data_IF_924183145678
#
_entry.id   IF_924183145678
#
_cell.length_a   1.000
_cell.length_b   1.000
_cell.length_c   1.000
_cell.angle_alpha   90.00
_cell.angle_beta   90.00
_cell.angle_gamma   90.00
#
_symmetry.space_group_name_H-M   'P 1'
#
loop_
_entity.id
_entity.type
_entity.pdbx_description
1 polymer ?
#
# COMPACT_ATOMS: atom_id res chain seq x y z
N UNK A 1 22.92 -15.09 -17.80
CA UNK A 1 23.07 -15.89 -16.86
C UNK A 1 22.56 -17.16 -16.56
N UNK A 2 23.08 -17.96 -15.67
CA UNK A 2 22.59 -18.84 -15.29
C UNK A 2 22.46 -19.00 -13.84
N UNK A 3 21.87 -19.75 -13.22
CA UNK A 3 21.31 -19.78 -11.35
C UNK A 3 23.07 -19.42 -10.93
N UNK A 4 23.80 -20.57 -11.23
CA UNK A 4 24.94 -20.40 -10.07
C UNK A 4 25.67 -19.05 -10.66
N UNK A 5 25.94 -18.68 -12.13
CA UNK A 5 26.61 -17.20 -12.30
C UNK A 5 25.93 -16.32 -11.58
N UNK A 6 24.85 -16.32 -11.75
CA UNK A 6 24.09 -15.36 -11.08
C UNK A 6 24.14 -15.01 -9.02
N UNK A 7 24.19 -16.13 -8.44
CA UNK A 7 24.41 -16.46 -7.22
C UNK A 7 25.89 -16.08 -6.75
N UNK A 8 26.77 -16.37 -7.56
CA UNK A 8 28.58 -15.90 -7.61
C UNK A 8 28.72 -14.11 -8.07
N UNK A 9 27.75 -13.50 -8.23
CA UNK A 9 28.01 -12.45 -9.10
C UNK A 9 26.99 -11.91 -7.56
N UNK A 10 26.27 -12.28 -6.86
CA UNK A 10 25.63 -11.45 -5.80
C UNK A 10 26.32 -11.98 -4.28
N UNK A 11 27.16 -12.52 -4.33
CA UNK A 11 27.94 -12.99 -3.36
C UNK A 11 29.19 -11.51 -3.07
N UNK A 12 29.00 -11.06 -4.21
CA UNK A 12 30.33 -10.22 -4.66
C UNK A 12 29.89 -8.29 -4.43
N UNK A 13 28.56 -8.20 -4.18
CA UNK A 13 27.66 -6.97 -3.92
C UNK A 13 28.30 -6.22 -2.90
N UNK A 14 27.88 -6.94 -1.40
CA UNK A 14 28.22 -6.71 -0.05
C UNK A 14 28.14 -7.59 0.92
N UNK A 15 28.67 -7.54 2.17
CA UNK A 15 28.91 -8.11 3.08
C UNK A 15 27.83 -9.11 3.70
N UNK A 16 26.07 -8.16 3.86
CA UNK A 16 25.45 -8.98 4.29
C UNK A 16 24.29 -9.66 3.29
N UNK A 17 24.43 -9.25 2.06
CA UNK A 17 23.84 -9.83 0.74
C UNK A 17 24.64 -11.29 0.77
N UNK A 18 26.21 -10.81 1.04
CA UNK A 18 27.04 -12.27 1.31
C UNK A 18 26.97 -13.43 2.34
N UNK A 19 27.24 -12.76 3.44
CA UNK A 19 26.78 -13.52 4.45
C UNK A 19 25.36 -13.99 4.80
N UNK A 20 23.82 -13.73 4.06
CA UNK A 20 22.74 -14.45 3.83
C UNK A 20 22.77 -15.19 2.93
N UNK A 21 22.97 -15.08 1.86
CA UNK A 21 23.52 -16.08 0.75
C UNK A 21 24.22 -17.38 1.10
N UNK A 22 25.27 -17.28 1.56
CA UNK A 22 26.26 -18.37 2.47
C UNK A 22 25.46 -19.13 3.43
N UNK A 23 24.31 -18.20 4.17
CA UNK A 23 23.98 -19.18 5.07
C UNK A 23 22.77 -20.21 4.97
N UNK A 24 22.18 -20.21 2.85
CA UNK A 24 21.16 -20.75 2.87
C UNK A 24 21.72 -22.08 1.93
N UNK A 25 21.74 -23.14 2.91
CA UNK A 25 21.88 -24.80 2.55
C UNK A 25 21.20 -25.54 1.87
N UNK A 26 19.69 -24.93 1.82
CA UNK A 26 19.34 -25.90 0.67
C UNK A 26 19.08 -24.97 -0.81
N UNK A 27 19.86 -26.10 -1.73
CA UNK A 27 19.81 -25.71 -3.24
C UNK A 27 18.40 -25.30 -3.96
N UNK A 28 17.17 -25.89 -3.32
CA UNK A 28 16.17 -25.33 -3.82
C UNK A 28 15.93 -24.33 -3.47
N UNK A 29 16.42 -23.80 -2.29
CA UNK A 29 15.82 -22.34 -2.17
C UNK A 29 16.84 -21.18 -2.58
N UNK A 30 18.36 -22.12 -3.06
CA UNK A 30 19.18 -20.77 -3.96
C UNK A 30 18.16 -20.89 -5.60
N UNK A 31 18.37 -22.04 -5.96
CA UNK A 31 17.06 -22.11 -7.27
C UNK A 31 15.95 -20.94 -6.86
N UNK A 32 15.20 -21.11 -6.13
CA UNK A 32 13.86 -20.46 -6.35
C UNK A 32 14.50 -18.96 -6.13
N UNK A 33 15.50 -18.19 -5.33
CA UNK A 33 16.24 -17.11 -5.24
C UNK A 33 16.59 -16.30 -6.63
N UNK A 34 16.80 -17.27 -7.49
CA UNK A 34 17.86 -16.56 -8.60
C UNK A 34 17.09 -17.07 -10.16
N UNK A 35 16.19 -18.08 -10.40
CA UNK A 35 15.87 -18.60 -11.60
C UNK A 35 15.12 -18.02 -12.38
N UNK A 36 14.12 -16.84 -11.62
CA UNK A 36 14.02 -15.71 -12.18
C UNK A 36 14.80 -14.27 -11.97
N UNK A 37 13.99 -12.91 -12.72
CA UNK A 37 14.09 -11.75 -12.11
C UNK A 37 12.64 -11.64 -11.60
N UNK A 38 12.01 -10.88 -9.82
CA UNK A 38 11.16 -10.51 -9.70
C UNK A 38 10.41 -10.19 -10.32
N UNK A 39 8.90 -10.41 -10.74
CA UNK A 39 8.22 -9.61 -11.93
C UNK A 39 7.67 -8.11 -11.16
N UNK A 40 7.47 -7.18 -12.05
CA UNK A 40 6.62 -6.06 -11.87
C UNK A 40 4.93 -5.82 -12.78
N UNK A 41 4.45 -6.95 -11.84
CA UNK A 41 3.18 -7.26 -12.04
C UNK A 41 2.37 -5.92 -12.51
N UNK A 42 1.11 -6.09 -12.62
CA UNK A 42 0.48 -4.83 -12.83
C UNK A 42 0.27 -3.92 -11.27
N UNK A 43 1.41 -3.28 -12.06
CA UNK A 43 1.30 -1.56 -10.74
C UNK A 43 2.71 -1.99 -9.74
N UNK A 44 3.48 -2.80 -9.93
CA UNK A 44 4.63 -2.73 -9.08
C UNK A 44 4.83 -4.09 -9.14
N UNK A 45 6.04 -4.74 -7.65
CA UNK A 45 6.64 -5.68 -6.99
C UNK A 45 6.00 -6.10 -6.38
N UNK A 46 5.61 -7.52 -5.97
CA UNK A 46 5.81 -8.37 -4.66
C UNK A 46 6.80 -9.60 -4.46
N UNK A 47 7.35 -9.85 -2.86
CA UNK A 47 8.17 -11.51 -3.27
C UNK A 47 8.21 -11.17 -1.43
N UNK A 48 8.87 -12.15 -1.56
CA UNK A 48 9.79 -12.69 -0.11
C UNK A 48 10.82 -11.75 -0.27
N UNK A 49 10.86 -11.13 1.04
CA UNK A 49 12.04 -10.60 1.81
C UNK A 49 13.37 -11.44 1.48
N UNK A 50 14.64 -10.60 0.81
CA UNK A 50 15.89 -11.41 1.35
C UNK A 50 16.94 -11.33 -0.27
N UNK A 51 18.25 -11.60 -0.26
CA UNK A 51 19.25 -12.09 -1.14
C UNK A 51 18.32 -12.69 -2.27
N UNK A 52 18.74 -12.21 -3.99
CA UNK A 52 18.29 -12.55 -5.41
C UNK A 52 17.64 -11.95 -5.62
N UNK A 53 17.64 -12.58 -7.07
CA UNK A 53 17.10 -11.71 -8.36
C UNK A 53 15.48 -12.01 -8.04
N UNK A 54 14.88 -12.97 -7.61
CA UNK A 54 13.73 -13.30 -7.71
C UNK A 54 12.98 -13.27 -5.74
N UNK A 55 13.53 -12.12 -4.90
CA UNK A 55 13.69 -11.24 -3.63
C UNK A 55 13.48 -9.79 -3.84
N UNK A 56 12.57 -9.73 -3.02
CA UNK A 56 12.25 -8.16 -2.33
C UNK A 56 13.46 -7.80 -2.00
N UNK A 57 14.94 -6.91 -2.08
CA UNK A 57 15.87 -6.38 -1.36
C UNK A 57 16.21 -4.49 -1.75
N UNK A 58 16.77 -4.29 -1.61
CA UNK A 58 17.69 -3.17 -1.93
C UNK A 58 18.08 -2.99 -3.25
N UNK A 59 18.35 -4.00 -4.10
CA UNK A 59 18.79 -4.42 -5.34
C UNK A 59 17.45 -4.64 -5.99
N UNK A 60 16.92 -4.99 -5.79
CA UNK A 60 15.47 -5.23 -6.62
C UNK A 60 14.71 -4.15 -6.50
N UNK A 61 14.44 -3.49 -5.53
CA UNK A 61 13.78 -2.21 -5.71
C UNK A 61 14.43 -0.72 -6.33
N UNK A 62 15.58 -0.47 -6.00
CA UNK A 62 16.41 -0.37 -6.91
C UNK A 62 16.59 -0.09 -8.24
N UNK A 63 16.77 -1.02 -8.40
CA UNK A 63 16.09 -1.47 -10.02
C UNK A 63 14.95 -1.12 -10.43
N UNK A 64 14.07 -1.43 -10.19
CA UNK A 64 12.22 -1.20 -10.10
C UNK A 64 12.58 0.98 -10.26
N UNK A 65 12.95 1.21 -9.44
CA UNK A 65 13.37 2.95 -8.89
C UNK A 65 13.83 3.45 -10.42
N UNK A 66 14.78 3.01 -10.64
CA UNK A 66 15.65 3.39 -11.38
C UNK A 66 15.14 3.59 -13.04
N UNK A 67 14.55 1.50 -13.43
CA UNK A 67 13.84 1.90 -14.38
C UNK A 67 12.29 2.64 -14.69
N UNK A 68 11.64 2.68 -13.42
CA UNK A 68 10.49 3.73 -13.31
C UNK A 68 11.27 5.33 -13.56
N UNK A 69 12.25 5.61 -13.52
CA UNK A 69 12.51 6.91 -12.91
C UNK A 69 13.03 7.23 -15.11
N UNK A 70 13.74 6.41 -15.45
CA UNK A 70 13.94 6.38 -17.18
C UNK A 70 12.44 6.60 -17.55
N UNK A 71 11.44 5.79 -17.43
CA UNK A 71 10.25 5.75 -18.55
C UNK A 71 9.81 6.91 -18.13
N UNK A 72 9.90 7.64 -16.71
CA UNK A 72 9.09 8.64 -15.94
C UNK A 72 10.16 10.07 -16.76
N UNK A 73 10.98 10.26 -17.20
CA UNK A 73 12.24 10.95 -17.98
C UNK A 73 11.80 11.00 -19.32
N UNK A 74 11.01 9.73 -20.19
CA UNK A 74 10.95 9.74 -21.33
C UNK A 74 9.61 10.27 -22.05
N UNK A 75 8.64 9.92 -20.24
CA UNK A 75 7.22 10.29 -20.62
C UNK A 75 6.88 12.19 -20.51
N UNK A 76 7.64 12.00 -19.56
CA UNK A 76 7.46 13.83 -19.25
C UNK A 76 8.59 14.97 -19.64
N UNK A 77 8.58 16.03 -20.21
CA UNK A 77 9.46 17.47 -20.01
C UNK A 77 9.21 18.17 -18.96
N UNK A 78 10.24 18.78 -18.40
CA UNK A 78 11.11 19.74 -18.16
C UNK A 78 11.17 18.94 -16.03
N UNK A 79 10.04 19.48 -15.03
CA UNK A 79 10.69 19.20 -14.02
C UNK A 79 10.20 17.89 -13.64
N UNK A 80 10.42 17.29 -12.66
CA UNK A 80 9.61 15.88 -12.32
C UNK A 80 9.77 15.75 -10.96
N UNK A 81 8.71 14.94 -10.53
CA UNK A 81 8.49 14.69 -9.26
C UNK A 81 8.11 13.62 -8.66
N UNK A 82 8.24 12.73 -7.70
CA UNK A 82 7.74 11.70 -7.32
C UNK A 82 6.80 12.19 -5.58
N UNK A 83 5.91 11.12 -5.52
CA UNK A 83 5.50 11.18 -3.79
C UNK A 83 5.88 9.79 -3.47
N UNK A 84 6.32 9.68 -2.23
CA UNK A 84 7.01 8.33 -1.66
C UNK A 84 6.73 8.05 -0.44
N UNK A 85 5.88 7.04 -0.21
CA UNK A 85 5.28 6.41 0.98
C UNK A 85 5.77 5.17 1.62
N UNK A 86 5.63 4.58 2.47
CA UNK A 86 5.98 3.22 3.12
C UNK A 86 5.15 3.01 4.10
N UNK A 87 4.55 1.29 4.42
CA UNK A 87 3.91 1.05 5.65
C UNK A 87 4.92 0.68 6.61
N UNK A 88 4.06 -0.45 7.61
CA UNK A 88 4.88 -0.43 8.85
C UNK A 88 5.69 -1.66 8.64
N UNK A 89 5.55 -2.05 7.71
CA UNK A 89 6.04 -3.66 7.12
C UNK A 89 7.91 -3.57 7.48
N UNK A 90 8.57 -4.81 7.75
CA UNK A 90 10.22 -5.00 7.85
C UNK A 90 10.67 -3.87 6.75
N UNK A 91 12.27 -3.63 6.74
CA UNK A 91 12.54 -3.12 5.47
C UNK A 91 11.80 -1.68 4.88
N UNK A 92 10.34 -1.43 5.03
CA UNK A 92 9.72 -0.70 4.11
C UNK A 92 10.46 0.51 4.19
N UNK A 93 11.01 0.94 5.42
CA UNK A 93 11.51 2.68 5.21
C UNK A 93 12.92 2.35 4.97
N UNK A 94 13.78 1.51 4.69
CA UNK A 94 15.17 0.85 4.05
C UNK A 94 14.79 1.54 2.49
N UNK A 95 13.45 0.31 2.10
CA UNK A 95 13.27 0.69 0.62
C UNK A 95 12.67 2.13 0.37
N UNK A 96 11.67 2.59 0.81
CA UNK A 96 11.55 4.16 0.86
C UNK A 96 12.76 4.36 0.21
N UNK A 97 13.75 5.15 1.11
CA UNK A 97 14.93 5.59 1.03
C UNK A 97 15.57 5.25 0.05
N UNK A 98 15.94 3.94 -0.54
CA UNK A 98 16.72 3.30 -1.56
C UNK A 98 16.05 3.56 -2.65
N UNK A 99 14.15 3.82 -3.01
CA UNK A 99 13.86 4.06 -3.96
C UNK A 99 14.25 5.43 -4.04
N UNK A 100 14.03 6.81 -3.44
CA UNK A 100 14.09 7.90 -3.01
C UNK A 100 15.37 8.62 -3.10
N UNK A 101 16.26 8.08 -3.03
CA UNK A 101 17.83 8.53 -3.82
C UNK A 101 18.02 7.53 -5.17
N UNK A 102 17.87 6.96 -5.59
CA UNK A 102 17.65 6.32 -6.69
C UNK A 102 16.41 7.72 -7.76
N UNK A 103 15.63 7.54 -7.21
CA UNK A 103 15.22 9.19 -8.20
C UNK A 103 15.84 10.23 -7.99
N UNK A 104 16.35 10.64 -6.96
CA UNK A 104 16.79 12.04 -6.70
C UNK A 104 18.26 11.72 -7.32
N UNK A 105 18.94 10.35 -7.84
CA UNK A 105 19.84 10.86 -8.63
C UNK A 105 20.18 10.58 -10.45
N UNK A 106 18.61 10.65 -10.63
CA UNK A 106 18.32 10.74 -12.09
C UNK A 106 17.74 12.62 -12.03
N UNK A 107 17.87 13.33 -11.08
CA UNK A 107 17.27 14.56 -11.07
C UNK A 107 15.70 15.05 -11.20
N UNK A 108 15.12 13.65 -10.30
CA UNK A 108 13.71 13.63 -10.10
C UNK A 108 13.93 14.48 -8.58
N UNK A 109 12.68 14.90 -8.23
CA UNK A 109 12.50 15.91 -6.76
C UNK A 109 11.78 14.65 -6.17
N UNK A 110 12.08 14.30 -4.83
CA UNK A 110 11.39 13.47 -4.20
C UNK A 110 10.39 14.26 -2.80
N UNK A 111 9.40 13.99 -2.96
CA UNK A 111 8.30 14.12 -1.27
C UNK A 111 8.54 13.02 -0.96
N UNK A 112 9.32 12.57 0.47
CA UNK A 112 9.24 11.23 0.91
C UNK A 112 8.43 11.89 1.87
N UNK A 113 7.46 10.92 2.67
CA UNK A 113 6.15 10.78 3.99
C UNK A 113 7.71 10.29 4.75
N UNK A 114 7.79 11.52 6.14
CA UNK A 114 8.85 10.70 7.43
C UNK A 114 8.33 9.80 7.72
N UNK A 115 6.52 9.79 8.27
CA UNK A 115 5.93 8.89 8.91
C UNK A 115 5.52 8.13 8.17
N UNK A 116 5.35 6.66 8.25
CA UNK A 116 4.38 5.63 7.97
C UNK A 116 2.86 6.35 7.78
N UNK A 117 2.36 5.51 6.37
CA UNK A 117 1.12 6.30 6.43
C UNK A 117 0.80 5.06 5.34
N UNK A 118 -1.00 5.62 5.10
CA UNK A 118 -2.02 4.76 4.37
C UNK A 118 -1.79 4.94 3.07
N UNK A 119 -1.96 3.97 2.03
CA UNK A 119 -1.53 3.81 0.74
C UNK A 119 -2.87 5.14 0.38
N UNK A 120 -3.98 5.09 0.46
CA UNK A 120 -5.02 6.72 0.40
C UNK A 120 -4.26 7.90 0.51
N UNK A 121 -3.17 7.73 1.53
CA UNK A 121 -2.47 9.14 1.56
C UNK A 121 -1.30 9.33 0.72
N UNK A 122 -0.68 8.34 -0.20
CA UNK A 122 0.14 8.44 -0.89
C UNK A 122 -0.48 8.78 -2.42
N UNK A 123 -1.52 8.45 -2.71
CA UNK A 123 -2.84 8.88 -4.09
C UNK A 123 -2.76 9.97 -3.57
N UNK A 124 -3.43 10.87 -2.51
CA UNK A 124 -3.73 11.89 -2.10
C UNK A 124 -2.10 13.05 -2.18
N UNK A 125 -1.15 12.17 -1.72
CA UNK A 125 0.09 13.34 -1.53
C UNK A 125 0.39 13.54 -3.57
N UNK A 126 0.35 12.51 -4.24
CA UNK A 126 0.98 12.49 -5.63
C UNK A 126 -0.01 13.54 -6.49
N UNK A 127 -1.90 13.83 -5.90
CA UNK A 127 -2.14 14.84 -6.61
C UNK A 127 -2.19 16.12 -6.09
N UNK A 128 -2.30 16.31 -4.76
CA UNK A 128 -2.07 17.53 -4.01
C UNK A 128 -0.31 18.05 -4.50
N UNK A 129 0.54 17.58 -4.41
CA UNK A 129 1.76 18.34 -4.75
C UNK A 129 2.10 18.56 -6.19
N UNK A 130 0.88 18.01 -7.15
CA UNK A 130 1.39 17.91 -8.65
C UNK A 130 2.59 17.18 -8.98
N UNK A 131 2.57 15.62 -8.59
CA UNK A 131 3.64 14.63 -8.63
C UNK A 131 3.33 13.97 -9.95
N UNK A 132 4.39 14.08 -10.72
CA UNK A 132 4.44 12.79 -12.34
C UNK A 132 3.69 11.72 -11.86
N UNK A 133 4.65 11.30 -10.52
CA UNK A 133 4.48 9.47 -10.18
C UNK A 133 4.37 9.47 -8.23
N UNK A 134 3.63 8.34 -8.09
CA UNK A 134 3.77 7.48 -6.79
C UNK A 134 4.65 6.62 -6.69
N UNK A 135 4.97 6.11 -5.46
CA UNK A 135 5.56 5.00 -4.57
C UNK A 135 4.88 4.11 -3.29
N UNK A 136 4.46 3.51 -3.37
CA UNK A 136 4.19 2.70 -2.08
C UNK A 136 4.75 1.68 -1.71
N UNK A 137 5.93 1.68 -0.77
CA UNK A 137 6.38 0.31 -0.45
C UNK A 137 5.16 -0.45 0.33
N UNK A 138 4.67 -1.57 0.10
CA UNK A 138 3.86 -2.19 1.03
C UNK A 138 3.30 -2.98 0.44
N UNK A 139 3.06 -4.24 1.28
CA UNK A 139 2.73 -5.62 0.37
C UNK A 139 1.38 -5.96 1.08
N UNK A 140 0.55 -5.40 1.77
CA UNK A 140 -0.71 -5.03 1.98
C UNK A 140 -0.73 -6.28 2.93
N UNK A 141 -1.84 -6.80 2.73
CA UNK A 141 -2.04 -8.18 3.79
C UNK A 141 -0.94 -9.34 3.85
N UNK A 142 -0.48 -9.33 3.42
CA UNK A 142 0.80 -10.94 2.98
C UNK A 142 1.20 -10.60 4.52
N UNK A 143 1.43 -12.01 4.76
CA UNK A 143 2.78 -12.38 5.97
C UNK A 143 3.92 -11.66 5.87
N UNK A 144 4.35 -11.82 7.17
CA UNK A 144 5.43 -10.47 7.01
C UNK A 144 6.72 -10.84 6.75
N UNK A 145 6.49 -11.84 6.27
CA UNK A 145 7.87 -12.35 5.00
C UNK A 145 8.35 -11.74 3.89
N UNK A 146 7.04 -10.65 3.63
CA UNK A 146 6.83 -10.23 2.05
C UNK A 146 7.21 -8.75 2.52
N UNK A 147 7.17 -8.41 0.95
CA UNK A 147 7.31 -6.66 0.91
C UNK A 147 6.97 -6.68 -0.55
N UNK A 148 6.63 -5.28 -0.79
CA UNK A 148 6.35 -4.94 -2.06
C UNK A 148 6.58 -3.51 -2.50
N UNK A 149 6.15 -2.91 -3.63
CA UNK A 149 6.45 -1.88 -4.63
C UNK A 149 5.86 -1.50 -5.28
N UNK A 150 4.37 -0.80 -4.96
CA UNK A 150 3.33 -0.20 -5.81
C UNK A 150 3.32 1.13 -6.36
N UNK A 151 3.55 0.91 -7.85
CA UNK A 151 3.81 2.41 -8.31
C UNK A 151 2.23 3.38 -9.10
N UNK A 152 2.19 4.13 -8.64
CA UNK A 152 1.10 5.18 -9.22
C UNK A 152 1.78 6.15 -10.45
N UNK A 153 0.31 6.76 -10.79
CA UNK A 153 0.46 7.70 -12.27
C UNK A 153 0.34 9.06 -11.35
N UNK A 154 0.46 10.34 -12.18
CA UNK A 154 -0.24 11.54 -11.81
C UNK A 154 -1.41 12.01 -11.32
N UNK A 155 -2.39 11.07 -11.62
CA UNK A 155 -3.54 10.51 -11.04
C UNK A 155 -4.02 9.99 -9.55
N UNK A 156 -2.66 9.66 -9.08
CA UNK A 156 -2.83 9.09 -8.24
C UNK A 156 -3.74 7.61 -7.92
N UNK A 157 -3.83 7.11 -9.44
CA UNK A 157 -3.86 6.06 -9.35
C UNK A 157 -3.09 4.76 -9.66
N UNK A 158 -2.73 3.72 -9.10
CA UNK A 158 -1.81 2.31 -9.46
C UNK A 158 -1.74 2.44 -10.94
N UNK A 159 -0.54 2.10 -11.60
CA UNK A 159 -0.39 2.16 -12.74
C UNK A 159 -1.42 1.16 -13.96
N UNK A 160 -1.83 1.74 -14.82
CA UNK A 160 -2.67 0.51 -15.60
C UNK A 160 -1.50 -0.37 -16.31
N UNK A 161 -2.44 -1.22 -17.19
CA UNK A 161 -1.45 -2.78 -17.60
C UNK A 161 -1.16 -1.95 -18.67
N UNK A 162 -0.90 -1.22 -19.07
CA UNK A 162 0.13 -0.69 -20.22
C UNK A 162 1.25 -0.01 -19.73
N UNK A 163 0.92 1.01 -19.03
CA UNK A 163 1.91 1.99 -18.40
C UNK A 163 2.84 0.94 -17.68
N UNK A 164 2.10 0.03 -16.80
CA UNK A 164 3.07 -1.17 -16.20
C UNK A 164 3.95 -2.00 -17.43
N UNK A 165 3.45 -2.34 -18.34
CA UNK A 165 4.43 -3.18 -19.41
C UNK A 165 5.43 -2.21 -19.94
N UNK A 166 5.33 -1.19 -19.75
CA UNK A 166 5.88 -0.09 -20.38
C UNK A 166 7.31 0.05 -19.44
N UNK A 167 6.17 0.32 -18.25
CA UNK A 167 7.94 0.56 -17.11
C UNK A 167 8.43 -0.54 -16.89
N UNK A 168 8.14 -2.00 -17.14
CA UNK A 168 9.05 -3.33 -17.07
C UNK A 168 10.35 -3.27 -18.08
N UNK A 169 9.70 -2.39 -19.47
CA UNK A 169 10.57 -2.72 -20.20
C UNK A 169 11.57 -1.83 -19.84
N UNK A 170 12.05 -0.76 -19.12
CA UNK A 170 13.01 0.30 -18.89
C UNK A 170 13.62 -0.51 -17.89
N UNK A 171 12.99 -1.67 -16.53
CA UNK A 171 13.48 -2.26 -15.54
C UNK A 171 14.29 -3.67 -16.01
N UNK A 172 13.52 -3.75 -17.48
CA UNK A 172 14.53 -5.31 -18.04
C UNK A 172 15.55 -4.97 -18.40
N UNK A 173 15.80 -3.97 -19.37
CA UNK A 173 17.04 -3.04 -20.24
C UNK A 173 17.71 -2.56 -19.12
N UNK A 174 18.40 -2.73 -17.61
CA UNK A 174 18.96 -2.88 -16.69
C UNK A 174 19.71 -3.90 -16.07
N UNK A 175 20.58 -4.62 -17.43
CA UNK A 175 21.48 -5.73 -16.78
C UNK A 175 22.41 -5.88 -15.39
N UNK A 176 22.72 -5.08 -14.85
CA UNK A 176 23.37 -5.13 -13.83
C UNK A 176 22.78 -4.16 -12.20
N UNK A 177 22.52 -5.06 -11.52
CA UNK A 177 21.83 -4.53 -9.87
C UNK A 177 22.78 -3.82 -9.42
N UNK A 178 23.85 -4.08 -9.47
CA UNK A 178 24.86 -3.05 -8.90
C UNK A 178 25.49 -1.81 -9.35
N UNK A 179 25.04 -1.73 -10.62
CA UNK A 179 25.52 -0.33 -11.26
C UNK A 179 23.89 0.49 -10.79
N UNK A 180 23.11 -0.03 -10.00
CA UNK A 180 22.22 0.87 -9.60
C UNK A 180 22.58 2.22 -8.88
N UNK A 181 23.25 1.88 -7.87
CA UNK A 181 23.56 2.95 -7.22
C UNK A 181 24.81 3.65 -7.33
N UNK A 182 25.79 3.58 -8.25
CA UNK A 182 27.03 3.86 -8.58
C UNK A 182 26.52 6.00 -8.47
N UNK A 183 27.56 6.28 -8.00
CA UNK A 183 27.03 8.02 -8.12
C UNK A 183 26.17 8.30 -7.29
N UNK A 184 25.13 7.23 -6.91
CA UNK A 184 24.10 7.59 -5.88
C UNK A 184 24.48 7.86 -3.93
N UNK A 185 24.30 9.30 -4.46
CA UNK A 185 24.79 10.11 -2.46
C UNK A 185 23.96 9.33 -1.59
N UNK A 186 24.37 10.02 -0.41
CA UNK A 186 23.33 9.27 0.92
C UNK A 186 21.99 10.47 0.85
N UNK A 187 20.80 9.64 1.36
CA UNK A 187 19.71 10.46 1.70
C UNK A 187 19.92 11.93 1.97
N UNK A 188 20.60 12.03 3.51
CA UNK A 188 21.12 13.02 4.01
C UNK A 188 21.63 14.45 2.91
N UNK A 189 22.91 13.93 1.73
CA UNK A 189 23.06 14.64 0.97
C UNK A 189 21.86 14.87 0.17
N UNK A 190 20.93 14.33 -0.18
CA UNK A 190 20.35 14.85 -1.09
C UNK A 190 19.04 15.57 -0.30
N UNK A 191 18.43 15.23 0.61
CA UNK A 191 17.74 16.40 1.76
C UNK A 191 18.36 17.93 1.74
N UNK A 192 20.27 17.73 1.98
CA UNK A 192 20.66 19.27 1.83
C UNK A 192 20.63 19.76 0.18
N UNK A 193 20.81 19.20 -0.60
CA UNK A 193 20.60 19.57 -1.85
C UNK A 193 18.94 19.79 -2.48
N UNK A 194 18.08 19.69 -1.36
CA UNK A 194 16.65 19.92 -1.76
C UNK A 194 15.73 18.99 -2.57
N UNK A 195 16.76 17.66 -3.21
CA UNK A 195 16.28 16.74 -4.16
C UNK A 195 15.04 15.84 -3.23
N UNK A 196 15.27 15.60 -2.00
CA UNK A 196 14.48 14.95 -1.56
C UNK A 196 14.09 15.69 -0.32
N UNK A 197 12.95 16.11 -0.37
CA UNK A 197 11.75 16.88 0.69
C UNK A 197 11.00 15.84 1.75
N UNK A 198 11.12 16.27 2.74
CA UNK A 198 10.30 15.61 3.92
C UNK A 198 8.99 16.22 4.22
N UNK A 199 7.74 15.30 4.01
CA UNK A 199 6.22 15.86 4.13
C UNK A 199 5.87 14.97 4.93
N UNK A 200 4.83 15.55 5.93
CA UNK A 200 3.69 14.42 6.45
C UNK A 200 2.88 15.61 7.14
N UNK A 201 2.66 16.65 8.17
CA UNK A 201 1.88 17.45 8.73
C UNK A 201 0.80 18.14 8.16
N UNK A 202 1.18 18.72 6.84
CA UNK A 202 0.02 19.68 6.22
C UNK A 202 -0.93 18.69 4.87
N UNK A 203 -0.42 17.69 4.86
CA UNK A 203 -0.92 16.85 3.94
C UNK A 203 -1.74 15.79 4.75
N UNK A 204 -1.25 15.23 5.76
CA UNK A 204 -2.20 14.75 7.00
C UNK A 204 -2.72 15.56 7.17
N UNK A 205 -3.14 16.52 7.66
CA UNK A 205 -4.66 17.89 8.16
C UNK A 205 -5.07 17.88 6.67
N UNK A 206 -4.56 18.23 5.44
CA UNK A 206 -5.56 18.32 4.70
C UNK A 206 -5.97 16.87 3.76
N UNK A 207 -5.54 15.87 3.89
CA UNK A 207 -6.11 14.46 3.95
C UNK A 207 -7.37 14.11 4.18
N UNK A 208 -7.33 14.35 5.82
CA UNK A 208 -8.26 14.48 6.79
C UNK A 208 -9.27 14.79 6.97
N UNK A 209 -9.21 16.54 6.37
CA UNK A 209 -9.94 17.48 5.85
C UNK A 209 -11.04 16.88 4.61
N UNK A 210 -10.30 16.31 3.81
CA UNK A 210 -10.78 16.06 2.36
C UNK A 210 -11.84 14.59 2.48
N UNK A 211 -11.05 13.86 3.48
CA UNK A 211 -11.93 12.59 3.91
C UNK A 211 -13.02 12.60 4.26
N UNK A 212 -13.11 13.83 5.51
CA UNK A 212 -14.47 14.46 6.40
C UNK A 212 -14.92 15.22 5.36
N UNK A 213 -14.77 15.56 4.37
CA UNK A 213 -15.75 15.99 3.59
C UNK A 213 -16.98 15.51 2.60
N UNK A 214 -16.28 14.02 2.78
CA UNK A 214 -16.82 13.01 1.85
C UNK A 214 -17.93 12.21 2.78
N UNK A 215 -18.46 12.97 4.01
CA UNK A 215 -19.67 12.26 5.20
C UNK A 215 -20.83 12.51 4.62
N UNK A 216 -21.24 11.47 4.32
CA UNK A 216 -22.95 11.73 3.94
C UNK A 216 -23.91 11.94 5.20
N UNK A 217 -23.08 11.03 6.08
CA UNK A 217 -24.35 11.39 7.16
C UNK A 217 -23.63 12.54 8.55
N UNK A 218 -24.60 12.96 8.83
CA UNK A 218 -23.87 14.37 9.66
C UNK A 218 -24.62 14.48 11.35
N UNK A 219 -25.33 12.93 11.55
CA UNK A 219 -26.38 13.51 12.48
C UNK A 219 -25.41 12.34 13.59
N UNK A 220 -25.53 13.00 15.06
CA UNK A 220 -24.92 11.94 15.89
C UNK A 220 -25.41 10.83 15.95
N UNK A 221 -24.37 9.88 16.12
CA UNK A 221 -24.70 8.51 16.54
C UNK A 221 -23.72 8.02 17.60
N UNK A 222 -24.28 7.36 18.66
CA UNK A 222 -24.14 6.61 19.50
C UNK A 222 -23.60 5.40 19.82
N UNK A 223 -23.32 5.10 18.52
CA UNK A 223 -22.66 3.56 17.72
C UNK A 223 -21.35 3.41 18.62
N UNK A 224 -20.80 2.34 19.77
CA UNK A 224 -19.47 2.29 20.28
C UNK A 224 -19.10 1.05 18.88
N UNK A 225 -17.77 1.48 18.48
CA UNK A 225 -16.38 1.09 17.57
C UNK A 225 -15.68 0.30 18.29
N UNK A 226 -15.11 -1.06 18.35
CA UNK A 226 -13.66 -1.67 18.34
C UNK A 226 -13.19 -1.43 16.99
N UNK A 227 -11.81 -0.54 17.11
CA UNK A 227 -11.05 -0.67 15.78
C UNK A 227 -9.91 -1.40 16.24
N UNK A 228 -9.26 -2.13 15.21
CA UNK A 228 -7.86 -2.30 15.19
C UNK A 228 -7.33 -2.29 13.65
N UNK A 229 -5.49 -1.65 13.72
CA UNK A 229 -5.07 -1.15 12.87
C UNK A 229 -4.13 -2.57 12.46
N UNK A 230 -4.49 -3.61 12.93
CA UNK A 230 -3.43 -4.77 12.73
C UNK A 230 -2.11 -4.38 12.51
N UNK A 231 -1.35 -3.19 13.50
CA UNK A 231 -0.16 -3.12 13.05
C UNK A 231 0.30 -2.55 12.19
N UNK A 232 -0.69 -1.74 11.62
CA UNK A 232 -0.81 -1.24 10.85
C UNK A 232 -0.66 0.34 10.62
N UNK A 233 -0.46 1.28 9.61
CA UNK A 233 -0.50 2.82 9.24
C UNK A 233 -1.97 3.29 9.54
N UNK A 234 -2.93 2.55 9.84
CA UNK A 234 -4.67 3.30 10.00
C UNK A 234 -4.56 3.68 11.45
N UNK A 235 -4.33 3.37 12.43
CA UNK A 235 -3.69 3.98 13.65
C UNK A 235 -4.37 5.34 14.38
N UNK A 236 -3.25 6.06 13.52
CA UNK A 236 -3.40 7.67 13.63
C UNK A 236 -4.39 7.82 12.91
N UNK A 237 -4.76 7.84 11.33
CA UNK A 237 -5.20 9.01 10.69
C UNK A 237 -6.73 8.37 10.79
N UNK A 238 -7.40 6.74 10.77
CA UNK A 238 -8.91 6.71 11.00
C UNK A 238 -8.70 6.81 12.45
N UNK A 239 -8.25 7.23 13.13
CA UNK A 239 -9.26 7.17 15.01
C UNK A 239 -9.21 9.23 14.85
N UNK A 240 -8.41 9.45 13.93
CA UNK A 240 -8.55 11.32 13.52
C UNK A 240 -10.13 11.65 12.75
N UNK A 241 -10.13 10.44 11.98
CA UNK A 241 -11.54 10.54 11.06
C UNK A 241 -13.03 10.21 11.56
N UNK A 242 -12.75 9.46 13.03
CA UNK A 242 -13.55 9.04 13.97
C UNK A 242 -13.91 9.72 15.41
N UNK A 243 -12.50 10.99 15.40
CA UNK A 243 -12.56 11.42 16.42
C UNK A 243 -14.13 11.59 17.76
N UNK A 244 -14.68 11.88 16.66
CA UNK A 244 -16.46 12.52 17.41
C UNK A 244 -17.33 10.96 17.35
N UNK A 245 -16.47 9.66 17.65
CA UNK A 245 -16.61 8.62 17.89
C UNK A 245 -16.68 7.89 19.11
N UNK A 246 -17.37 6.95 19.53
CA UNK A 246 -16.78 6.05 20.85
C UNK A 246 -16.54 5.03 20.24
N UNK A 247 -14.47 5.16 19.97
CA UNK A 247 -13.73 4.29 19.37
C UNK A 247 -12.98 3.71 21.18
N UNK A 248 -12.70 2.31 21.03
CA UNK A 248 -12.30 1.15 21.55
C UNK A 248 -10.82 0.62 20.56
N UNK A 249 -9.85 0.80 20.69
CA UNK A 249 -8.76 0.34 20.32
C UNK A 249 -7.95 -0.64 20.54
N UNK A 250 -8.15 -2.09 20.36
CA UNK A 250 -7.28 -3.34 20.32
C UNK A 250 -5.79 -2.75 20.17
N UNK A 251 -5.53 -2.94 21.88
CA UNK A 251 -4.16 -2.47 22.20
C UNK A 251 -3.05 -3.27 22.00
N UNK A 252 -3.09 -4.50 21.86
CA UNK A 252 -1.98 -5.26 21.29
C UNK A 252 -1.92 -5.35 19.74
N UNK A 253 -2.47 -4.52 19.28
CA UNK A 253 -2.57 -4.65 17.64
C UNK A 253 -2.39 -2.91 16.88
N UNK A 254 -2.61 -2.32 17.94
CA UNK A 254 -2.37 -0.05 18.12
C UNK A 254 -1.38 0.19 17.24
N UNK A 255 -0.20 -0.28 17.77
CA UNK A 255 0.77 -0.14 17.73
C UNK A 255 1.58 -0.63 16.34
N UNK A 256 2.46 0.46 15.18
CA UNK A 256 2.69 -0.40 14.20
C UNK A 256 3.77 -1.33 14.13
N UNK A 257 4.16 -2.65 14.08
CA UNK A 257 4.97 -3.96 13.83
C UNK A 257 4.84 -4.37 13.10
N UNK A 258 6.02 -4.38 12.15
CA UNK A 258 6.63 -5.29 10.75
C UNK A 258 6.39 -7.04 11.24
N UNK A 259 6.49 -6.80 12.36
CA UNK A 259 6.44 -8.65 12.16
C UNK A 259 5.28 -9.47 13.19
N UNK A 260 3.73 -8.28 13.06
CA UNK A 260 2.64 -8.73 13.12
C UNK A 260 2.41 -9.63 14.18
N UNK A 261 3.06 -9.70 15.31
CA UNK A 261 2.72 -10.80 16.55
C UNK A 261 1.76 -11.00 17.13
N UNK A 262 0.55 -11.01 16.19
CA UNK A 262 -0.73 -11.57 17.13
C UNK A 262 -1.53 -12.43 15.62
N UNK A 263 -0.87 -11.92 14.82
CA UNK A 263 -1.45 -12.61 13.39
C UNK A 263 -0.42 -13.03 12.57
N UNK A 264 -0.84 -13.99 11.80
CA UNK A 264 0.13 -14.59 10.80
C UNK A 264 0.07 -13.92 9.73
N UNK A 265 -1.30 -13.50 9.08
CA UNK A 265 -1.37 -12.40 8.01
C UNK A 265 -2.61 -11.28 8.18
N UNK A 266 -2.01 -10.26 8.78
CA UNK A 266 -2.70 -9.20 8.60
C UNK A 266 -4.39 -8.70 7.70
N UNK A 267 -4.94 -9.68 7.08
CA UNK A 267 -5.97 -9.62 6.25
C UNK A 267 -7.74 -9.40 7.26
N UNK A 268 -7.65 -8.35 7.32
CA UNK A 268 -9.36 -8.19 8.07
C UNK A 268 -10.10 -8.64 7.88
N UNK A 269 -10.18 -9.39 6.28
CA UNK A 269 -11.07 -10.47 5.79
C UNK A 269 -11.08 -11.39 6.66
N UNK A 270 -10.02 -11.69 7.09
CA UNK A 270 -9.82 -13.16 8.13
C UNK A 270 -10.85 -13.08 9.66
N UNK A 271 -11.37 -13.78 10.13
CA UNK A 271 -12.05 -13.82 11.27
C UNK A 271 -10.93 -14.17 12.10
N UNK A 272 -9.93 -14.54 12.02
CA UNK A 272 -8.52 -14.86 13.09
C UNK A 272 -7.84 -13.76 13.13
N UNK A 273 -7.63 -12.99 11.95
CA UNK A 273 -6.99 -11.68 12.29
C UNK A 273 -8.20 -10.65 13.12
N UNK A 274 -9.57 -10.73 13.10
CA UNK A 274 -10.31 -9.80 14.27
C UNK A 274 -10.69 -10.37 15.39
N UNK A 275 -9.98 -11.67 15.32
CA UNK A 275 -10.18 -12.27 17.50
C UNK A 275 -10.25 -11.62 18.28
N UNK A 276 -9.08 -10.45 18.75
CA UNK A 276 -8.90 -9.58 19.87
C UNK A 276 -9.89 -8.46 19.79
N UNK A 277 -10.46 -7.90 18.30
CA UNK A 277 -10.90 -7.17 18.07
C UNK A 277 -12.62 -7.53 18.53
N UNK A 278 -13.04 -8.78 18.42
CA UNK A 278 -14.22 -8.68 19.10
C UNK A 278 -14.55 -9.22 20.29
N UNK A 279 -13.39 -9.77 20.98
CA UNK A 279 -13.35 -9.83 22.30
C UNK A 279 -13.14 -8.96 23.00
N UNK A 280 -12.69 -7.70 22.63
CA UNK A 280 -12.62 -6.58 23.19
C UNK A 280 -14.46 -5.51 22.77
N UNK A 281 -14.54 -6.30 21.44
CA UNK A 281 -16.23 -5.72 21.53
C UNK A 281 -17.52 -6.63 22.59
N UNK A 282 -17.14 -7.67 22.37
CA UNK A 282 -17.80 -7.90 23.67
C UNK A 282 -18.19 -7.58 25.16
N UNK A 283 -16.63 -7.55 25.38
CA UNK A 283 -15.84 -6.81 26.66
C UNK A 283 -17.20 -5.00 27.00
N UNK A 284 -16.07 -4.60 25.78
CA UNK A 284 -17.15 -3.31 25.70
C UNK A 284 -18.75 -2.76 25.17
N UNK A 285 -19.22 -3.98 25.06
CA UNK A 285 -20.97 -4.18 24.49
C UNK A 285 -20.72 -3.37 23.25
N UNK A 286 -19.65 -3.13 22.40
CA UNK A 286 -19.86 -2.71 21.61
C UNK A 286 -20.66 -3.10 20.13
N UNK A 287 -20.72 -2.42 18.85
CA UNK A 287 -22.09 -2.54 18.38
C UNK A 287 -21.34 -3.10 17.04
N UNK A 288 -20.06 -2.73 16.82
CA UNK A 288 -19.25 -2.76 15.38
C UNK A 288 -18.25 -3.03 15.56
N UNK A 289 -17.20 -3.89 14.95
CA UNK A 289 -15.78 -4.30 14.96
C UNK A 289 -15.36 -3.89 13.80
N UNK A 290 -14.21 -2.65 13.42
CA UNK A 290 -13.59 -2.47 11.87
C UNK A 290 -12.10 -2.65 12.62
N UNK A 291 -11.77 -3.72 11.26
CA UNK A 291 -10.15 -3.77 11.19
C UNK A 291 -9.94 -3.04 9.63
N UNK A 292 -8.39 -2.80 9.85
CA UNK A 292 -7.68 -2.62 8.63
C UNK A 292 -6.46 -2.97 7.73
N UNK A 293 -5.80 -3.40 7.19
CA UNK A 293 -4.80 -4.02 6.86
C UNK A 293 -3.61 -3.03 7.24
N UNK A 294 -2.49 -3.60 6.76
CA UNK A 294 -1.16 -2.55 7.13
C UNK A 294 -1.08 -1.02 6.19
N UNK A 295 -1.35 -1.11 5.47
CA UNK A 295 -1.23 -0.19 4.09
C UNK A 295 -2.64 -0.01 4.33
N UNK A 296 -3.63 0.07 4.90
CA UNK A 296 -5.18 0.40 5.24
C UNK A 296 -5.55 1.09 3.86
N UNK A 297 -5.63 0.29 2.57
CA UNK A 297 -6.46 0.10 1.70
C UNK A 297 -7.89 -0.90 1.56
N UNK A 298 -7.91 -1.42 2.62
CA UNK A 298 -8.90 -2.49 2.90
C UNK A 298 -9.78 -2.17 4.07
N UNK A 299 -10.77 -3.11 4.31
CA UNK A 299 -11.53 -2.66 6.04
C UNK A 299 -12.43 -4.17 6.09
N UNK A 300 -12.00 -4.59 7.14
CA UNK A 300 -12.89 -6.01 7.67
C UNK A 300 -13.84 -4.79 8.48
N UNK A 301 -15.10 -5.95 8.27
CA UNK A 301 -16.38 -5.11 9.13
C UNK A 301 -17.12 -6.66 10.01
N UNK A 302 -17.05 -6.48 11.24
CA UNK A 302 -17.69 -7.54 12.25
C UNK A 302 -18.90 -7.02 13.18
N UNK A 303 -20.36 -7.05 12.65
CA UNK A 303 -21.36 -6.40 13.54
C UNK A 303 -22.24 -7.53 14.22
N UNK A 304 -22.41 -6.89 15.50
CA UNK A 304 -23.26 -7.15 16.42
C UNK A 304 -24.67 -7.61 15.94
N UNK A 305 -24.90 -9.09 15.95
CA UNK A 305 -25.99 -9.19 15.73
C UNK A 305 -26.77 -10.86 16.50
N UNK A 306 -27.47 -10.68 17.23
CA UNK A 306 -28.38 -11.81 18.37
C UNK A 306 -27.63 -12.07 18.89
N UNK A 307 -26.37 -11.44 19.44
CA UNK A 307 -25.90 -11.22 20.56
C UNK A 307 -24.26 -12.31 20.02
N UNK A 308 -24.06 -12.21 19.31
CA UNK A 308 -22.90 -12.55 18.24
C UNK A 308 -22.29 -11.67 17.64
N UNK A 309 -20.72 -11.84 16.98
CA UNK A 309 -20.30 -10.87 15.92
C UNK A 309 -20.46 -11.63 14.80
N UNK A 310 -20.55 -10.90 13.75
CA UNK A 310 -21.21 -11.34 12.29
C UNK A 310 -19.87 -10.51 11.21
N UNK A 311 -18.62 -11.52 10.71
CA UNK A 311 -18.02 -10.97 9.54
C UNK A 311 -18.77 -10.69 8.52
N UNK A 312 -18.77 -9.53 7.98
CA UNK A 312 -19.34 -9.38 6.67
C UNK A 312 -17.82 -9.69 5.74
N UNK A 313 -18.33 -10.24 4.58
CA UNK A 313 -17.69 -10.48 3.09
C UNK A 313 -17.32 -9.18 2.78
N UNK A 314 -16.18 -8.85 2.02
CA UNK A 314 -16.18 -7.33 1.16
C UNK A 314 -17.42 -7.53 0.08
N UNK A 315 -17.73 -8.69 -0.20
CA UNK A 315 -19.44 -8.18 -1.25
C UNK A 315 -20.63 -8.15 -0.69
N UNK A 316 -20.59 -8.44 0.78
CA UNK A 316 -21.75 -7.63 1.67
C UNK A 316 -21.52 -6.43 1.97
N UNK A 317 -19.86 -6.35 2.74
CA UNK A 317 -19.71 -4.92 2.71
C UNK A 317 -19.81 -3.81 1.81
N UNK A 318 -19.63 -4.19 0.65
CA UNK A 318 -19.74 -3.44 -0.45
C UNK A 318 -20.97 -2.94 -1.26
N UNK A 319 -22.40 -4.07 -0.92
CA UNK A 319 -23.46 -3.58 -1.82
C UNK A 319 -24.12 -3.16 -0.58
N UNK A 320 -23.97 -3.16 0.65
CA UNK A 320 -24.58 -2.29 1.84
C UNK A 320 -24.01 -0.80 1.74
N UNK A 321 -22.90 -0.42 1.15
CA UNK A 321 -22.14 1.17 0.87
C UNK A 321 -22.83 1.69 -0.28
N UNK A 322 -22.70 0.56 -1.28
CA UNK A 322 -23.28 0.93 -2.59
C UNK A 322 -24.84 1.02 -1.73
N UNK A 323 -26.16 0.63 -1.51
CA UNK A 323 -27.48 1.27 -1.17
C UNK A 323 -27.24 2.26 -0.43
N UNK A 324 -26.17 2.29 0.76
CA UNK A 324 -25.98 4.20 1.11
C UNK A 324 -25.48 4.83 0.98
N UNK A 325 -24.76 4.88 0.20
CA UNK A 325 -24.25 6.18 -1.05
C UNK A 325 -25.27 6.23 -2.01
N UNK A 326 -26.31 5.27 -2.54
CA UNK A 326 -27.03 5.90 -3.72
C UNK A 326 -28.20 5.88 -2.79
N UNK A 327 -28.84 5.94 -1.89
CA UNK A 327 -30.06 6.22 -0.98
C UNK A 327 -29.69 7.80 -0.54
N UNK A 328 -27.94 7.91 0.04
CA UNK A 328 -28.28 9.32 0.46
C UNK A 328 -27.88 10.32 -0.94
N UNK A 329 -27.60 9.87 -1.63
CA UNK A 329 -27.28 10.93 -3.00
C UNK A 329 -28.35 10.63 -3.90
N UNK A 330 -29.43 10.31 -3.52
CA UNK A 330 -30.38 10.16 -4.79
C UNK A 330 -30.59 11.45 -5.58
N UNK A 331 -31.05 12.60 -5.07
CA UNK A 331 -31.83 13.64 -5.68
C UNK A 331 -30.46 13.99 -6.24
N UNK A 332 -29.44 13.38 -6.28
CA UNK A 332 -28.21 14.18 -7.10
C UNK A 332 -27.73 13.38 -8.26
N UNK A 333 -28.27 12.08 -8.18
CA UNK A 333 -28.47 10.80 -9.56
C UNK A 333 -28.63 11.61 -10.35
N UNK A 334 -28.05 11.07 -11.93
CA UNK A 334 -28.70 11.52 -13.13
C UNK A 334 -28.56 10.63 -14.18
N UNK A 335 -28.99 10.93 -15.81
CA UNK A 335 -28.35 9.76 -16.49
C UNK A 335 -26.98 9.55 -17.01
N UNK A 336 -25.88 10.28 -16.03
CA UNK A 336 -24.28 10.12 -16.14
C UNK A 336 -23.82 9.00 -15.39
N UNK A 337 -24.37 9.25 -14.49
CA UNK A 337 -24.15 8.41 -13.00
C UNK A 337 -24.29 7.06 -13.26
N UNK A 338 -22.41 6.48 -12.92
CA UNK A 338 -22.23 4.79 -13.26
C UNK A 338 -21.62 4.48 -12.10
N UNK A 339 -22.03 3.25 -11.77
CA UNK A 339 -21.27 2.40 -10.76
C UNK A 339 -20.18 1.64 -11.49
N UNK A 340 -18.95 1.76 -10.88
CA UNK A 340 -17.94 0.65 -11.37
C UNK A 340 -17.42 -0.26 -10.18
N UNK A 341 -17.56 -1.88 -10.96
CA UNK A 341 -16.63 -2.86 -10.35
C UNK A 341 -16.07 -3.49 -10.91
N UNK A 342 -15.34 -4.28 -10.21
CA UNK A 342 -14.49 -5.61 -10.97
C UNK A 342 -15.22 -6.51 -11.19
N UNK A 343 -14.52 -7.49 -12.37
CA UNK A 343 -15.24 -9.27 -12.24
C UNK A 343 -15.38 -10.10 -11.18
N UNK A 344 -14.34 -9.92 -10.42
CA UNK A 344 -14.88 -10.71 -8.66
C UNK A 344 -15.72 -10.18 -8.00
N UNK A 345 -16.32 -8.47 -8.28
CA UNK A 345 -17.22 -8.37 -7.42
C UNK A 345 -18.62 -9.13 -7.43
N UNK A 346 -19.43 -9.39 -6.70
CA UNK A 346 -20.87 -9.86 -6.83
C UNK A 346 -21.61 -8.82 -7.46
N UNK A 347 -22.51 -9.12 -8.30
CA UNK A 347 -23.98 -8.49 -9.17
C UNK A 347 -24.89 -7.87 -7.95
N UNK A 348 -24.57 -7.93 -6.84
CA UNK A 348 -25.35 -7.74 -6.04
C UNK A 348 -25.50 -6.07 -5.74
N UNK A 349 -24.33 -5.10 -5.87
CA UNK A 349 -23.79 -4.28 -5.98
C UNK A 349 -24.25 -3.52 -7.36
N UNK A 350 -23.99 -4.46 -8.41
CA UNK A 350 -24.60 -3.83 -10.08
C UNK A 350 -25.90 -3.72 -9.74
N UNK A 351 -27.10 -5.02 -9.24
CA UNK A 351 -28.34 -4.53 -9.15
C UNK A 351 -28.61 -3.78 -8.40
N UNK A 352 -27.95 -3.25 -7.02
CA UNK A 352 -28.37 -2.17 -6.85
C UNK A 352 -28.55 -1.09 -7.30
N UNK A 353 -27.22 -1.00 -7.73
CA UNK A 353 -27.11 0.13 -9.05
C UNK A 353 -27.75 0.80 -10.04
N UNK A 354 -28.21 -0.17 -10.57
CA UNK A 354 -29.57 -0.72 -11.82
C UNK A 354 -30.67 -0.15 -11.48
N UNK A 355 -30.74 -0.67 -9.83
CA UNK A 355 -32.18 -0.55 -9.39
C UNK A 355 -32.42 1.39 -8.98
N UNK A 356 -31.03 2.00 -8.83
CA UNK A 356 -31.91 3.22 -8.50
C UNK A 356 -31.16 3.95 -10.22
N UNK A 357 -31.41 3.25 -11.32
CA UNK A 357 -31.15 4.31 -12.57
C UNK A 357 -29.62 4.32 -13.49
N UNK A 358 -28.92 3.99 -12.03
CA UNK A 358 -27.27 3.87 -12.75
C UNK A 358 -27.19 3.28 -14.18
N UNK A 359 -25.76 3.62 -14.44
CA UNK A 359 -25.25 2.63 -15.54
C UNK A 359 -24.22 1.96 -14.54
N UNK A 360 -23.71 0.78 -15.05
CA UNK A 360 -22.98 -0.01 -14.37
C UNK A 360 -21.85 -0.88 -15.72
N UNK A 361 -20.77 -0.36 -15.36
CA UNK A 361 -19.31 -0.66 -15.89
C UNK A 361 -18.15 -1.77 -15.00
N UNK A 362 -17.35 -2.72 -16.12
CA UNK A 362 -17.00 -3.67 -15.33
C UNK A 362 -15.27 -3.34 -16.23
#
# INVERSE_FOLDING_TARGET
MDINQKYNLWLTFDDETKKELESVTDKKEIEDRFYKDLEFGTGGLRGIMGAGTNRMNSYTVGKASLGFAKYLKDKYDGEISVAIACDSRLNSRAFEWDSARVFASQGIKVYAYTQIVPVPMLSFATRYLHCNAGVMITASHNPKEYNGYKAYDSTGCQLCTDDAKEVLSYINAIDDYSSVYNDVKTVDEYISDGMIVGVYEELFDEFIKAVKTQSLYNEHSELKIVYTPLHGTGNVPVRKVLEDKTVYVVKEQEEPNGNFPTVVSPNPEDRKALTLGIELAKEKDADIVLGTDPDCDRVGVAVKHNGEYVLLTGNQTGALLVNFVLTMKKDSLNSKSTLVKTIVTSELGANIGRSFGLQVEE
#
